data_IF_455244848046
#
_entry.id   IF_455244848046
#
_cell.length_a   1.000
_cell.length_b   1.000
_cell.length_c   1.000
_cell.angle_alpha   90.00
_cell.angle_beta   90.00
_cell.angle_gamma   90.00
#
_symmetry.space_group_name_H-M   'P 1'
#
loop_
_entity.id
_entity.type
_entity.pdbx_description
1 polymer ?
#
# COMPACT_ATOMS: atom_id res chain seq x y z
N UNK A 1 -16.56 11.90 28.52
CA UNK A 1 -15.55 12.23 28.32
C UNK A 1 -14.67 11.36 27.57
N UNK A 2 -14.85 10.00 26.96
CA UNK A 2 -14.13 9.05 26.58
C UNK A 2 -13.78 8.57 25.20
N UNK A 3 -14.44 9.40 24.46
CA UNK A 3 -14.49 9.49 23.10
C UNK A 3 -13.06 9.95 22.44
N UNK A 4 -12.27 11.00 22.88
CA UNK A 4 -11.29 11.70 22.01
C UNK A 4 -9.98 10.73 21.86
N UNK A 5 -9.78 9.70 23.26
CA UNK A 5 -8.77 8.68 23.13
C UNK A 5 -8.51 8.26 22.31
N UNK A 6 -10.38 7.16 21.91
CA UNK A 6 -10.04 6.38 20.97
C UNK A 6 -10.09 6.48 19.22
N UNK A 7 -10.05 7.95 19.13
CA UNK A 7 -9.91 8.98 18.19
C UNK A 7 -8.49 9.03 17.32
N UNK A 8 -7.24 9.20 18.82
CA UNK A 8 -6.13 9.60 18.50
C UNK A 8 -5.39 8.03 17.72
N UNK A 9 -6.03 6.73 17.52
CA UNK A 9 -4.86 5.51 17.33
C UNK A 9 -5.61 4.83 16.43
N UNK A 10 -6.50 5.31 15.72
CA UNK A 10 -7.07 4.51 14.42
C UNK A 10 -5.95 4.21 13.21
N UNK A 11 -5.14 2.75 13.24
CA UNK A 11 -4.14 2.27 12.55
C UNK A 11 -4.60 3.11 11.04
N UNK A 12 -3.62 4.02 10.68
CA UNK A 12 -3.57 4.64 9.33
C UNK A 12 -2.24 4.82 8.68
N UNK A 13 -1.54 4.43 7.51
CA UNK A 13 -0.45 4.03 6.86
C UNK A 13 -0.30 3.44 5.84
N UNK A 14 1.08 3.14 4.81
CA UNK A 14 1.35 3.18 3.95
C UNK A 14 1.26 1.62 4.07
N UNK A 15 1.05 0.78 2.68
CA UNK A 15 1.80 -0.43 1.88
C UNK A 15 2.43 0.10 0.96
N UNK A 16 3.93 -0.33 0.80
CA UNK A 16 4.13 -0.26 -0.42
C UNK A 16 4.13 -0.98 -1.26
N UNK A 17 2.72 -1.84 -1.94
CA UNK A 17 2.08 -2.91 -2.14
C UNK A 17 2.70 -2.91 -3.86
N UNK A 18 3.09 -1.91 -4.33
CA UNK A 18 2.77 -1.86 -5.99
C UNK A 18 3.82 -2.48 -6.71
N UNK A 19 3.24 -2.90 -8.03
CA UNK A 19 4.50 -3.84 -8.76
C UNK A 19 5.54 -2.80 -9.69
N UNK A 20 6.27 -3.05 -10.19
CA UNK A 20 7.04 -2.10 -10.83
C UNK A 20 8.77 -2.12 -10.00
N UNK A 21 9.64 -1.55 -10.09
CA UNK A 21 10.66 -1.15 -9.62
C UNK A 21 10.55 -0.43 -7.77
N UNK A 22 10.86 -1.10 -7.14
CA UNK A 22 10.83 -0.85 -6.03
C UNK A 22 11.52 1.05 -5.81
N UNK A 23 11.22 1.46 -4.81
CA UNK A 23 12.17 2.81 -4.43
C UNK A 23 13.25 2.14 -3.67
N UNK A 24 14.14 3.33 -4.65
CA UNK A 24 15.33 3.40 -3.62
C UNK A 24 15.26 3.48 -2.76
N UNK A 25 16.49 2.86 -1.37
CA UNK A 25 16.31 2.84 -0.58
C UNK A 25 16.51 4.18 0.86
N UNK A 26 17.78 4.71 0.01
CA UNK A 26 17.61 6.24 0.38
C UNK A 26 16.49 6.98 0.11
N UNK A 27 16.12 7.14 -1.06
CA UNK A 27 14.62 8.08 -1.44
C UNK A 27 13.58 7.70 0.17
N UNK A 28 12.92 6.49 -0.11
CA UNK A 28 12.25 5.76 0.46
C UNK A 28 12.73 5.91 2.23
N UNK A 29 13.64 6.84 2.96
CA UNK A 29 14.18 6.79 4.33
C UNK A 29 13.66 8.24 4.35
N UNK A 30 13.49 8.87 3.41
CA UNK A 30 13.84 10.83 3.22
C UNK A 30 11.99 10.50 3.42
N UNK A 31 11.14 9.75 2.10
CA UNK A 31 10.26 9.98 2.11
C UNK A 31 9.35 9.76 3.63
N UNK A 32 9.33 8.54 3.88
CA UNK A 32 8.83 8.44 5.51
C UNK A 32 8.82 9.29 6.77
N UNK A 33 10.30 10.33 6.44
CA UNK A 33 9.65 11.53 7.81
C UNK A 33 8.70 12.29 7.56
N UNK A 34 7.69 12.23 6.34
CA UNK A 34 6.93 13.11 6.35
C UNK A 34 5.53 12.67 6.93
N UNK A 35 5.32 11.53 6.81
CA UNK A 35 4.17 10.52 6.80
C UNK A 35 3.42 10.97 8.05
N UNK A 36 4.49 11.17 9.25
CA UNK A 36 3.74 11.55 10.92
C UNK A 36 3.12 12.54 10.39
N UNK A 37 3.68 13.26 10.05
CA UNK A 37 3.01 15.08 9.88
C UNK A 37 1.82 14.91 8.67
N UNK A 38 1.46 14.01 8.50
CA UNK A 38 0.16 13.79 7.61
C UNK A 38 -0.84 12.58 8.01
N UNK A 39 -0.53 12.57 9.87
CA UNK A 39 -1.39 11.81 10.35
C UNK A 39 -1.36 10.15 10.06
N UNK A 40 -0.43 9.90 9.64
CA UNK A 40 -0.17 8.08 9.18
C UNK A 40 0.60 7.92 10.34
N UNK A 41 0.63 6.67 10.63
CA UNK A 41 1.28 6.30 11.88
C UNK A 41 2.21 4.90 11.90
N UNK A 42 1.94 4.57 10.59
CA UNK A 42 2.42 2.68 9.82
C UNK A 42 3.29 2.87 8.69
N UNK A 43 3.63 1.80 8.27
CA UNK A 43 4.54 1.90 7.17
C UNK A 43 5.03 0.03 6.63
N UNK A 44 4.14 -0.45 6.30
CA UNK A 44 4.77 -1.69 5.65
C UNK A 44 5.13 -1.57 4.40
N UNK A 45 6.35 -2.32 4.50
CA UNK A 45 7.45 -2.70 3.56
C UNK A 45 6.35 -4.02 2.64
N UNK A 46 6.50 -4.07 2.09
CA UNK A 46 5.78 -5.13 0.87
C UNK A 46 5.99 -5.01 -0.99
N UNK A 47 7.27 -4.48 -1.31
CA UNK A 47 7.03 -4.41 -2.64
C UNK A 47 7.05 -5.52 -3.71
N UNK A 48 6.19 -5.60 -4.66
CA UNK A 48 5.79 -7.22 -5.13
C UNK A 48 6.91 -7.81 -5.91
N UNK A 49 8.08 -6.53 -6.12
CA UNK A 49 9.41 -7.03 -7.30
C UNK A 49 10.66 -7.12 -5.71
N UNK A 50 10.38 -7.07 -4.90
CA UNK A 50 11.39 -7.84 -4.04
C UNK A 50 11.29 -9.46 -4.05
N UNK A 51 12.03 -10.14 -4.69
CA UNK A 51 11.96 -11.48 -4.91
C UNK A 51 12.74 -12.41 -3.28
N UNK A 52 12.84 -11.46 -2.81
CA UNK A 52 13.52 -12.36 -1.62
C UNK A 52 12.07 -12.80 -0.25
N UNK A 53 11.28 -11.22 -0.74
CA UNK A 53 9.83 -11.85 0.26
C UNK A 53 8.65 -12.41 -0.70
N UNK A 54 8.86 -12.66 -1.95
CA UNK A 54 7.84 -12.89 -2.99
C UNK A 54 8.50 -14.12 -3.59
N UNK A 55 9.47 -14.32 -4.25
CA UNK A 55 9.39 -15.71 -5.39
C UNK A 55 10.09 -16.37 -4.68
N UNK A 56 11.36 -16.15 -4.17
CA UNK A 56 12.43 -16.84 -3.88
C UNK A 56 12.62 -16.95 -2.14
N UNK A 57 11.46 -17.08 -1.93
CA UNK A 57 11.24 -16.67 -0.33
C UNK A 57 11.74 -18.28 0.46
N UNK A 58 12.08 -19.23 -0.10
CA UNK A 58 12.43 -20.46 0.57
C UNK A 58 13.95 -20.24 0.48
N UNK A 59 14.34 -19.26 -0.51
CA UNK A 59 15.77 -19.31 0.09
C UNK A 59 16.43 -18.36 1.05
N UNK A 60 17.54 -18.71 1.99
CA UNK A 60 17.94 -18.44 2.86
C UNK A 60 18.61 -16.91 2.94
N UNK A 61 17.68 -16.14 3.71
CA UNK A 61 18.00 -14.66 3.35
C UNK A 61 19.50 -14.01 3.58
N UNK A 62 20.11 -13.53 2.89
CA UNK A 62 21.34 -13.06 3.15
C UNK A 62 21.65 -11.86 4.27
N UNK A 63 22.73 -11.74 4.81
CA UNK A 63 23.02 -10.67 6.27
C UNK A 63 22.80 -9.56 5.63
N UNK A 64 23.39 -8.99 4.20
CA UNK A 64 22.93 -7.95 3.99
C UNK A 64 21.91 -7.26 3.55
N UNK A 65 20.90 -8.33 3.12
CA UNK A 65 19.59 -8.65 2.65
C UNK A 65 18.98 -7.71 4.10
N UNK A 66 19.05 -8.61 4.92
CA UNK A 66 17.79 -8.29 6.16
C UNK A 66 19.05 -7.13 7.43
N UNK A 67 20.11 -6.47 6.79
CA UNK A 67 20.92 -5.68 7.35
C UNK A 67 20.18 -4.21 6.93
N UNK A 68 19.92 -4.29 5.61
CA UNK A 68 19.20 -2.93 4.97
C UNK A 68 17.24 -3.21 5.07
N UNK A 69 16.92 -3.94 5.31
CA UNK A 69 15.46 -4.16 6.00
C UNK A 69 15.68 -3.73 7.61
N UNK A 70 16.26 -4.37 8.52
CA UNK A 70 16.95 -3.50 9.54
C UNK A 70 16.99 -2.24 9.79
N UNK A 71 17.82 -1.61 8.73
CA UNK A 71 17.98 -0.37 9.07
C UNK A 71 16.73 0.36 8.53
N UNK A 72 16.19 -0.28 7.48
CA UNK A 72 14.44 0.36 7.16
C UNK A 72 13.76 0.71 8.42
N UNK A 73 13.56 -0.54 8.88
CA UNK A 73 12.81 -0.57 10.75
C UNK A 73 13.00 0.14 11.26
N UNK A 74 14.12 0.73 11.66
CA UNK A 74 14.75 1.30 12.44
C UNK A 74 14.65 3.15 12.03
N UNK A 75 14.55 3.03 11.49
CA UNK A 75 14.55 4.45 10.40
C UNK A 75 12.71 4.57 10.67
N UNK A 76 11.77 3.65 10.41
CA UNK A 76 10.69 3.92 10.66
C UNK A 76 10.08 4.40 12.05
N UNK A 77 10.71 3.31 12.93
CA UNK A 77 10.62 3.51 13.99
C UNK A 77 11.21 4.50 15.04
N UNK A 78 12.16 5.71 14.30
CA UNK A 78 13.02 6.67 15.26
C UNK A 78 12.13 7.73 14.64
N UNK A 79 11.09 7.71 13.37
CA UNK A 79 10.17 8.53 13.09
C UNK A 79 8.96 8.82 13.90
N UNK A 80 8.84 8.11 14.66
CA UNK A 80 7.64 7.43 15.98
C UNK A 80 6.77 6.81 14.81
N UNK A 81 6.69 5.76 14.20
CA UNK A 81 6.01 5.30 13.25
C UNK A 81 5.96 3.45 13.74
N UNK A 82 5.16 2.79 13.06
CA UNK A 82 4.90 1.54 13.36
C UNK A 82 5.46 0.36 11.60
N UNK A 83 7.02 -0.14 12.06
CA UNK A 83 7.57 -0.66 11.16
C UNK A 83 6.54 -1.98 10.78
N UNK A 84 6.02 -2.46 9.58
CA UNK A 84 5.49 -3.55 8.94
C UNK A 84 6.70 -4.15 8.11
N UNK A 85 6.18 -5.31 7.96
CA UNK A 85 7.16 -6.41 6.89
C UNK A 85 5.45 -6.82 5.80
N UNK A 86 5.79 -7.34 4.56
CA UNK A 86 4.97 -7.90 3.87
C UNK A 86 5.73 -8.83 3.43
N UNK A 87 5.15 -10.11 3.78
CA UNK A 87 5.63 -11.34 3.08
C UNK A 87 4.68 -12.30 2.47
N UNK A 88 5.03 -12.72 1.17
CA UNK A 88 3.95 -13.06 -0.03
C UNK A 88 4.78 -14.51 -0.51
N UNK A 89 4.66 -15.87 0.32
CA UNK A 89 5.37 -16.82 0.10
C UNK A 89 4.64 -17.43 -1.62
N UNK A 90 4.83 -17.01 -2.86
CA UNK A 90 4.27 -17.79 -3.66
C UNK A 90 4.59 -18.86 -3.98
N UNK A 91 3.80 -19.41 -4.37
CA UNK A 91 3.36 -20.92 -4.54
C UNK A 91 3.37 -21.34 -3.52
N UNK A 92 3.14 -21.34 -2.56
CA UNK A 92 3.78 -22.08 -1.12
C UNK A 92 2.87 -23.22 -0.75
N UNK A 93 1.06 -22.79 -1.29
CA UNK A 93 -0.16 -23.36 -1.35
C UNK A 93 -0.12 -24.49 -1.84
N UNK A 94 0.50 -25.01 -3.35
CA UNK A 94 0.82 -25.73 -4.12
C UNK A 94 1.29 -27.22 -3.70
N UNK A 95 2.39 -26.84 -2.30
CA UNK A 95 2.78 -28.07 -1.92
C UNK A 95 3.01 -27.73 -0.32
N UNK A 96 2.04 -27.71 0.40
CA UNK A 96 2.23 -27.39 1.62
C UNK A 96 3.56 -28.13 2.17
N UNK A 97 3.36 -29.47 2.15
CA UNK A 97 4.44 -30.79 3.07
C UNK A 97 5.96 -30.42 3.02
N UNK A 98 6.19 -29.57 1.46
CA UNK A 98 7.07 -29.69 1.46
C UNK A 98 7.58 -27.74 1.68
N UNK A 99 6.80 -26.86 1.63
CA UNK A 99 6.80 -25.18 1.82
C UNK A 99 6.02 -25.06 3.40
N UNK A 100 5.50 -25.52 4.01
CA UNK A 100 4.92 -25.14 5.03
C UNK A 100 6.39 -24.72 6.14
N UNK A 101 7.40 -25.86 6.21
CA UNK A 101 8.43 -26.05 7.65
C UNK A 101 9.35 -24.71 6.86
N UNK A 102 9.76 -24.27 5.93
CA UNK A 102 10.38 -23.69 5.05
C UNK A 102 10.01 -22.02 5.57
N UNK A 103 8.01 -22.25 5.11
CA UNK A 103 7.41 -21.14 5.38
C UNK A 103 7.73 -20.68 7.11
N UNK A 104 7.40 -21.16 8.11
CA UNK A 104 7.60 -21.04 9.04
C UNK A 104 9.17 -20.81 10.04
N UNK A 105 10.13 -21.23 9.66
CA UNK A 105 11.70 -20.76 9.23
C UNK A 105 11.84 -19.16 8.93
N UNK A 106 11.11 -19.07 7.79
CA UNK A 106 11.09 -17.34 7.36
C UNK A 106 10.47 -16.66 8.03
N UNK A 107 9.37 -16.85 8.29
CA UNK A 107 8.82 -15.91 9.48
C UNK A 107 9.64 -16.02 10.68
N UNK A 108 9.96 -16.98 10.87
CA UNK A 108 10.56 -16.86 12.39
C UNK A 108 11.80 -16.53 12.23
N UNK A 109 12.10 -15.92 11.33
CA UNK A 109 13.50 -15.54 10.95
C UNK A 109 13.44 -14.09 10.56
N UNK A 110 12.53 -13.36 10.03
CA UNK A 110 11.95 -12.63 9.60
C UNK A 110 11.50 -11.39 11.11
N UNK A 111 10.66 -11.93 11.56
CA UNK A 111 10.76 -11.61 13.02
C UNK A 111 11.78 -11.06 14.14
N UNK A 112 12.61 -12.10 14.10
CA UNK A 112 13.56 -12.31 15.16
C UNK A 112 14.85 -11.20 14.45
N UNK A 113 14.84 -11.10 13.32
CA UNK A 113 15.79 -10.15 13.02
C UNK A 113 15.32 -8.31 12.61
N UNK A 114 13.96 -8.91 12.53
CA UNK A 114 13.51 -6.91 11.86
C UNK A 114 12.67 -6.44 13.39
N UNK A 115 12.02 -7.55 14.04
CA UNK A 115 11.36 -7.16 15.24
C UNK A 115 9.92 -6.10 14.66
N UNK A 116 9.23 -6.20 13.78
CA UNK A 116 8.47 -5.49 13.42
C UNK A 116 7.25 -5.59 14.07
N UNK A 117 6.31 -3.96 13.89
CA UNK A 117 4.92 -4.19 15.02
C UNK A 117 3.82 -4.66 14.36
N UNK A 118 4.20 -4.62 12.78
CA UNK A 118 3.06 -5.63 11.63
C UNK A 118 3.66 -6.44 10.91
N UNK A 119 3.29 -7.90 11.06
CA UNK A 119 3.19 -8.93 9.75
C UNK A 119 2.12 -8.88 8.74
N UNK A 120 2.34 -8.85 7.33
CA UNK A 120 1.58 -8.97 6.43
C UNK A 120 1.78 -9.82 5.60
N UNK A 121 1.01 -11.25 5.95
CA UNK A 121 0.93 -12.47 5.11
C UNK A 121 0.10 -12.02 4.10
N UNK A 122 0.76 -12.12 2.70
CA UNK A 122 0.01 -11.95 1.58
C UNK A 122 -0.20 -12.81 0.46
N UNK A 123 -1.35 -13.34 0.06
CA UNK A 123 -1.61 -14.24 -0.61
C UNK A 123 -2.41 -13.67 -2.07
N UNK A 124 -2.48 -11.71 -2.47
CA UNK A 124 -3.03 -11.38 -3.37
C UNK A 124 -2.06 -11.55 -4.76
N UNK A 125 -2.82 -11.71 -5.89
CA UNK A 125 -1.80 -11.77 -6.66
C UNK A 125 -1.06 -13.00 -7.54
N UNK A 126 -2.10 -14.16 -7.11
CA UNK A 126 -1.43 -15.30 -6.88
C UNK A 126 -2.74 -16.04 -7.33
N UNK A 127 -2.10 -17.28 -8.74
CA UNK A 127 -2.93 -18.23 -9.17
C UNK A 127 -3.48 -18.99 -8.33
N UNK A 128 -5.21 -19.18 -8.30
CA UNK A 128 -5.80 -20.38 -7.51
C UNK A 128 -6.15 -21.76 -8.44
N UNK A 129 -5.91 -23.16 -8.19
CA UNK A 129 -5.50 -23.87 -8.98
C UNK A 129 -6.88 -25.02 -8.20
N UNK A 130 -6.66 -24.90 -6.64
CA UNK A 130 -7.15 -25.87 -6.12
C UNK A 130 -8.51 -25.80 -5.20
N UNK A 131 -9.07 -26.42 -5.01
CA UNK A 131 -10.24 -26.58 -4.68
C UNK A 131 -10.67 -26.48 -3.36
N UNK A 132 -9.12 -26.50 -2.38
CA UNK A 132 -9.67 -26.24 -1.16
C UNK A 132 -8.30 -25.06 -0.80
N UNK A 133 -7.82 -24.22 -1.18
CA UNK A 133 -7.10 -23.12 -1.32
C UNK A 133 -7.77 -22.43 0.15
N UNK A 134 -9.03 -22.00 0.45
CA UNK A 134 -9.10 -21.06 1.36
C UNK A 134 -8.58 -22.30 2.89
N UNK A 135 -8.96 -23.62 2.74
CA UNK A 135 -7.93 -24.40 4.14
C UNK A 135 -6.62 -24.29 4.02
N UNK A 136 -5.56 -23.88 3.05
CA UNK A 136 -4.41 -24.23 2.79
C UNK A 136 -3.95 -22.58 2.91
N UNK A 137 -4.48 -21.68 2.69
CA UNK A 137 -4.19 -20.09 3.70
C UNK A 137 -4.28 -20.09 4.63
N UNK A 138 -5.76 -20.66 5.38
CA UNK A 138 -5.98 -21.14 6.72
C UNK A 138 -4.64 -21.45 7.14
N UNK A 139 -4.35 -22.58 7.01
CA UNK A 139 -3.18 -23.42 8.06
C UNK A 139 -1.68 -22.50 7.98
N UNK A 140 -1.30 -21.82 6.56
CA UNK A 140 -0.54 -20.94 7.18
C UNK A 140 -0.40 -19.76 7.43
N UNK A 141 -1.23 -18.96 7.62
CA UNK A 141 -1.97 -18.00 9.04
C UNK A 141 -1.98 -18.35 10.53
N UNK A 142 -2.27 -19.22 10.65
CA UNK A 142 -2.91 -20.21 11.59
C UNK A 142 -1.27 -20.69 12.59
N UNK A 143 0.12 -20.88 11.33
CA UNK A 143 1.44 -21.49 11.71
C UNK A 143 1.98 -19.83 11.77
N UNK A 144 1.63 -18.77 11.16
CA UNK A 144 2.33 -17.10 11.14
C UNK A 144 1.77 -16.90 12.57
N UNK A 145 1.03 -17.18 12.33
CA UNK A 145 -0.19 -16.06 13.78
C UNK A 145 0.72 -16.90 15.17
N UNK A 146 0.90 -18.09 15.55
CA UNK A 146 1.19 -18.60 16.47
C UNK A 146 3.13 -18.58 16.66
N UNK A 147 3.62 -18.05 15.27
CA UNK A 147 4.89 -17.54 15.43
C UNK A 147 5.17 -16.01 15.97
N UNK A 148 4.50 -15.10 15.18
CA UNK A 148 4.69 -13.96 15.43
C UNK A 148 3.58 -13.22 16.46
N UNK A 149 2.68 -13.95 17.45
CA UNK A 149 1.78 -13.63 18.39
C UNK A 149 2.55 -12.92 19.66
N UNK A 150 3.68 -14.35 20.43
CA UNK A 150 4.21 -14.48 21.09
C UNK A 150 5.22 -13.08 21.29
N UNK A 151 5.16 -12.59 20.29
CA UNK A 151 6.32 -11.12 20.08
C UNK A 151 5.68 -9.83 19.98
N UNK A 152 4.44 -9.85 20.51
CA UNK A 152 3.27 -8.52 20.24
C UNK A 152 3.07 -8.51 18.91
N UNK A 153 3.35 -9.10 17.81
CA UNK A 153 3.35 -8.68 16.51
C UNK A 153 1.99 -8.55 15.51
N UNK A 154 1.09 -7.96 15.12
CA UNK A 154 -0.25 -7.72 15.02
C UNK A 154 0.01 -8.43 13.61
N UNK A 155 -0.61 -9.31 13.80
CA UNK A 155 -0.82 -10.36 11.73
C UNK A 155 -1.94 -9.66 11.11
N UNK A 156 -1.86 -9.20 9.76
CA UNK A 156 -2.91 -8.55 9.01
C UNK A 156 -2.72 -9.72 7.83
N UNK A 157 -3.49 -10.06 7.33
CA UNK A 157 -3.31 -10.81 6.23
C UNK A 157 -4.26 -10.65 4.91
N UNK A 158 -3.49 -10.44 3.21
CA UNK A 158 -4.46 -10.59 2.41
C UNK A 158 -4.80 -11.81 1.64
N UNK A 159 -6.12 -12.28 1.93
CA UNK A 159 -6.67 -13.66 1.00
C UNK A 159 -6.43 -13.22 -0.63
N UNK A 160 -6.30 -14.44 -1.06
CA UNK A 160 -6.59 -14.08 -2.83
C UNK A 160 -7.73 -13.45 -3.21
N UNK A 161 -8.60 -13.81 -2.50
CA UNK A 161 -10.18 -13.31 -2.59
C UNK A 161 -10.15 -11.86 -1.31
N UNK A 162 -10.00 -10.56 -2.17
CA UNK A 162 -9.94 -9.39 -1.14
C UNK A 162 -10.54 -8.07 -1.40
N UNK A 163 -11.47 -8.73 -2.37
CA UNK A 163 -12.60 -7.53 -2.86
C UNK A 163 -13.97 -8.55 -3.19
N UNK A 164 -15.61 -8.67 -3.87
CA UNK A 164 -15.72 -9.66 -4.26
C UNK A 164 -15.84 -8.91 -6.10
N UNK A 165 -14.74 -8.30 -6.08
CA UNK A 165 -15.12 -7.33 -7.88
C UNK A 165 -14.41 -9.10 -8.81
N UNK A 166 -15.62 -9.37 -9.68
CA UNK A 166 -15.47 -10.18 -10.59
C UNK A 166 -13.87 -10.83 -11.08
N UNK A 167 -13.33 -9.41 -11.58
CA UNK A 167 -11.89 -9.59 -11.80
C UNK A 167 -10.77 -10.55 -11.59
N UNK A 168 -11.52 -10.61 -9.84
CA UNK A 168 -10.15 -11.30 -9.08
C UNK A 168 -10.53 -13.23 -9.51
N UNK A 169 -11.54 -13.61 -10.14
CA UNK A 169 -11.95 -14.38 -10.15
C UNK A 169 -11.38 -14.80 -12.17
N UNK A 170 -11.69 -13.74 -12.24
CA UNK A 170 -10.79 -13.93 -14.05
C UNK A 170 -9.25 -14.05 -14.18
N UNK A 171 -8.86 -13.17 -13.19
CA UNK A 171 -7.74 -13.00 -13.03
C UNK A 171 -6.68 -14.40 -12.40
N UNK A 172 -7.17 -14.89 -11.20
CA UNK A 172 -6.81 -15.69 -10.45
C UNK A 172 -7.18 -17.06 -10.37
N UNK A 173 -8.45 -17.19 -11.21
CA UNK A 173 -9.33 -18.91 -11.37
C UNK A 173 -10.59 -18.89 -10.53
N UNK A 174 -11.81 -19.67 -10.89
CA UNK A 174 -12.77 -19.78 -9.90
C UNK A 174 -12.69 -19.36 -8.51
N UNK A 175 -13.46 -18.49 -7.88
CA UNK A 175 -12.74 -19.07 -6.21
C UNK A 175 -13.60 -20.44 -6.09
N UNK A 176 -13.21 -20.87 -4.74
CA UNK A 176 -13.48 -21.87 -4.38
C UNK A 176 -15.08 -21.95 -3.62
N UNK A 177 -16.04 -22.80 -3.73
CA UNK A 177 -17.35 -22.37 -2.92
C UNK A 177 -17.44 -22.34 -1.69
N UNK A 178 -16.50 -22.97 -0.90
CA UNK A 178 -16.38 -22.93 0.63
C UNK A 178 -15.05 -21.72 1.04
N UNK A 179 -14.58 -21.38 0.06
CA UNK A 179 -13.25 -20.56 0.04
C UNK A 179 -13.36 -19.66 1.75
N UNK A 180 -14.16 -18.63 1.33
CA UNK A 180 -14.18 -17.72 3.15
C UNK A 180 -14.56 -18.67 3.95
N UNK A 181 -15.75 -19.45 3.75
CA UNK A 181 -15.91 -20.39 5.29
C UNK A 181 -14.66 -21.31 5.68
N UNK A 182 -13.89 -21.82 4.82
CA UNK A 182 -12.30 -22.72 5.11
C UNK A 182 -11.25 -21.87 5.29
N UNK A 183 -10.53 -20.24 4.81
CA UNK A 183 -10.08 -19.66 5.16
C UNK A 183 -10.47 -18.75 6.82
N UNK A 184 -11.82 -18.71 7.57
CA UNK A 184 -11.95 -18.00 8.58
C UNK A 184 -12.15 -18.58 9.83
N UNK A 185 -12.53 -20.11 9.18
CA UNK A 185 -12.12 -21.45 10.05
C UNK A 185 -10.89 -21.21 11.75
N UNK A 186 -11.76 -20.82 12.52
CA UNK A 186 -11.08 -20.69 13.78
C UNK A 186 -9.92 -20.01 13.08
N UNK A 187 -9.44 -18.86 12.98
CA UNK A 187 -8.77 -17.58 13.11
C UNK A 187 -9.21 -17.15 13.91
N UNK A 188 -8.23 -16.79 14.62
CA UNK A 188 -8.12 -15.59 16.10
C UNK A 188 -8.59 -14.09 15.93
N UNK A 189 -8.97 -14.23 16.74
CA UNK A 189 -10.61 -12.31 16.21
C UNK A 189 -9.83 -11.17 16.37
N UNK A 190 -8.03 -11.38 16.63
CA UNK A 190 -7.29 -10.21 16.49
C UNK A 190 -6.35 -10.81 15.22
N UNK A 191 -6.19 -11.54 14.22
CA UNK A 191 -5.98 -11.08 13.00
C UNK A 191 -6.75 -10.05 12.05
N UNK A 192 -6.32 -9.54 11.41
CA UNK A 192 -6.53 -8.49 10.42
C UNK A 192 -6.73 -8.82 8.98
N UNK A 193 -7.64 -8.92 7.85
CA UNK A 193 -8.12 -9.24 6.60
C UNK A 193 -8.02 -7.66 5.95
N UNK A 194 -6.82 -7.51 5.18
CA UNK A 194 -7.31 -6.85 4.28
C UNK A 194 -8.63 -6.73 3.27
N UNK A 195 -8.85 -6.00 2.94
CA UNK A 195 -9.97 -5.99 1.73
C UNK A 195 -9.86 -4.03 0.80
N UNK A 196 -10.03 -4.62 -0.47
CA UNK A 196 -10.25 -3.15 -1.41
C UNK A 196 -10.90 -2.22 -1.43
N UNK A 197 -12.73 -2.84 -1.02
CA UNK A 197 -13.23 -2.48 -1.11
C UNK A 197 -14.38 -2.82 -2.26
N UNK A 198 -15.07 -2.26 -2.64
CA UNK A 198 -16.28 -2.98 -4.02
C UNK A 198 -15.39 -3.82 -5.22
N UNK A 199 -14.27 -2.89 -5.40
CA UNK A 199 -13.61 -3.29 -6.59
C UNK A 199 -11.89 -3.34 -6.08
N UNK A 200 -11.28 -4.01 -6.79
CA UNK A 200 -9.41 -3.94 -6.69
C UNK A 200 -9.09 -2.45 -6.66
N UNK A 201 -9.41 -1.47 -7.46
CA UNK A 201 -9.42 -0.03 -6.87
C UNK A 201 -10.58 0.82 -7.24
N UNK A 202 -10.86 1.32 -5.71
CA UNK A 202 -12.18 1.52 -5.07
C UNK A 202 -12.00 3.12 -5.10
N UNK A 203 -12.83 3.36 -5.52
CA UNK A 203 -13.39 4.76 -5.61
C UNK A 203 -14.19 5.88 -4.30
N UNK A 204 -14.66 4.72 -3.46
CA UNK A 204 -15.08 5.12 -2.48
C UNK A 204 -15.50 3.94 -1.57
N UNK A 205 -15.87 4.21 0.08
CA UNK A 205 -16.08 3.26 0.56
C UNK A 205 -17.57 3.35 1.21
N UNK A 206 -18.41 3.11 0.89
CA UNK A 206 -20.34 3.02 1.75
C UNK A 206 -20.05 2.25 2.55
N UNK A 207 -21.28 2.90 3.82
CA UNK A 207 -21.42 2.30 5.03
C UNK A 207 -21.58 1.19 4.61
N UNK A 208 -22.57 0.76 3.58
CA UNK A 208 -23.41 -0.72 3.21
C UNK A 208 -22.15 -1.63 2.89
N UNK A 209 -21.19 -1.36 1.49
CA UNK A 209 -20.35 -1.51 1.44
C UNK A 209 -18.93 -2.63 2.49
N UNK A 210 -18.76 -1.63 3.38
CA UNK A 210 -17.98 -1.90 4.82
C UNK A 210 -18.51 -3.00 5.38
N UNK A 211 -19.90 -2.93 5.54
CA UNK A 211 -20.78 -4.25 6.74
C UNK A 211 -20.87 -5.15 6.07
N UNK A 212 -20.83 -4.89 4.78
CA UNK A 212 -20.75 -6.30 3.83
C UNK A 212 -19.60 -7.09 4.00
N UNK A 213 -18.15 -6.79 3.51
CA UNK A 213 -17.28 -6.83 3.86
C UNK A 213 -17.14 -7.80 5.15
N UNK A 214 -17.42 -6.73 6.07
CA UNK A 214 -17.10 -7.13 7.30
C UNK A 214 -18.16 -8.39 7.80
N UNK A 215 -19.40 -8.64 7.22
CA UNK A 215 -20.42 -9.98 7.49
C UNK A 215 -19.54 -11.05 6.84
N UNK A 216 -18.99 -11.02 5.67
CA UNK A 216 -17.83 -11.93 5.04
C UNK A 216 -17.11 -12.21 5.66
N UNK A 217 -16.31 -11.44 6.04
CA UNK A 217 -14.90 -11.80 7.39
C UNK A 217 -15.18 -11.81 8.06
N UNK A 218 -16.48 -11.91 8.74
CA UNK A 218 -16.78 -12.16 10.16
C UNK A 218 -16.15 -11.47 11.22
N UNK A 219 -15.61 -10.24 10.51
CA UNK A 219 -14.80 -8.74 11.27
C UNK A 219 -14.32 -7.49 10.66
N UNK A 220 -14.35 -6.31 11.10
CA UNK A 220 -13.96 -5.53 10.51
C UNK A 220 -12.58 -5.59 9.66
N UNK A 221 -13.20 -5.03 7.78
CA UNK A 221 -12.03 -5.30 6.97
C UNK A 221 -10.82 -3.89 7.39
N UNK A 222 -9.92 -4.22 7.42
CA UNK A 222 -8.90 -3.17 7.73
C UNK A 222 -8.29 -2.92 5.70
N UNK A 223 -8.79 -1.93 5.69
CA UNK A 223 -8.40 -1.40 4.05
C UNK A 223 -7.08 -1.29 3.42
N UNK A 224 -7.38 -2.02 2.01
CA UNK A 224 -6.55 -1.84 1.37
C UNK A 224 -6.43 -0.60 0.41
N UNK A 225 -5.95 0.35 0.52
CA UNK A 225 -6.78 1.56 -0.50
C UNK A 225 -5.91 2.03 -1.67
N UNK A 226 -6.06 1.17 -3.38
CA UNK A 226 -5.16 1.37 -4.07
C UNK A 226 -5.97 2.92 -4.77
N UNK A 227 -5.67 3.54 -3.88
CA UNK A 227 -5.16 4.89 -4.40
C UNK A 227 -4.34 5.82 -4.17
N UNK A 228 -2.76 6.21 -4.35
CA UNK A 228 -2.94 6.70 -5.59
C UNK A 228 -2.43 5.66 -6.73
N UNK A 229 -1.98 4.37 -6.18
CA UNK A 229 -1.40 3.90 -6.75
C UNK A 229 -1.39 3.57 -8.74
N UNK A 230 0.21 3.60 -9.20
CA UNK A 230 0.02 3.47 -11.09
C UNK A 230 0.25 2.50 -11.03
N UNK A 231 0.59 1.52 -10.98
CA UNK A 231 1.38 0.31 -11.34
C UNK A 231 1.10 -0.70 -12.36
N UNK A 232 0.14 -0.46 -12.54
CA UNK A 232 -0.76 -1.50 -14.10
C UNK A 232 -0.65 -0.66 -15.23
N UNK A 233 -0.85 -1.57 -16.29
CA UNK A 233 -0.71 -1.21 -18.24
C UNK A 233 -1.05 0.61 -18.23
N UNK A 234 -2.04 0.14 -17.80
CA UNK A 234 -2.99 1.88 -18.21
C UNK A 234 -2.76 2.88 -17.36
N UNK A 235 -2.77 2.20 -15.55
CA UNK A 235 -2.24 3.69 -14.86
C UNK A 235 -1.04 4.30 -14.74
N UNK A 236 0.00 3.14 -15.20
CA UNK A 236 1.63 3.89 -15.60
C UNK A 236 1.46 5.17 -16.33
N UNK A 237 0.33 5.39 -17.62
CA UNK A 237 0.33 6.56 -18.00
C UNK A 237 -0.37 7.63 -17.17
N UNK A 238 -0.58 7.43 -15.66
CA UNK A 238 -1.13 8.14 -15.45
C UNK A 238 -0.38 8.96 -14.08
N UNK A 239 -0.60 10.25 -13.09
CA UNK A 239 -0.25 10.43 -12.30
C UNK A 239 -1.33 10.89 -11.33
N UNK A 240 -2.00 10.50 -10.00
CA UNK A 240 -2.82 10.19 -9.67
C UNK A 240 -2.42 11.19 -8.05
N UNK A 241 -2.36 12.83 -8.51
CA UNK A 241 -2.28 13.90 -7.86
C UNK A 241 -3.24 14.13 -6.95
N UNK A 242 -4.88 14.50 -7.16
CA UNK A 242 -5.92 14.59 -6.16
C UNK A 242 -5.85 13.97 -4.99
N UNK A 243 -6.44 14.84 -3.83
CA UNK A 243 -6.44 14.56 -2.23
C UNK A 243 -7.84 13.34 -2.32
N UNK A 244 -7.60 12.45 -1.14
CA UNK A 244 -8.48 11.49 -1.16
C UNK A 244 -9.97 12.44 -0.99
N UNK A 245 -10.52 11.88 -1.46
CA UNK A 245 -12.50 11.85 -1.34
C UNK A 245 -13.40 10.44 -1.08
N UNK A 246 -14.56 10.60 -0.71
CA UNK A 246 -15.04 9.62 -0.17
C UNK A 246 -14.95 8.42 1.00
N UNK A 247 -13.55 8.58 2.28
CA UNK A 247 -13.00 7.85 2.81
C UNK A 247 -13.81 8.08 4.42
N UNK A 248 -14.70 9.00 4.67
CA UNK A 248 -15.03 9.13 6.31
C UNK A 248 -15.72 8.08 6.95
N UNK A 249 -16.44 7.14 5.73
CA UNK A 249 -17.08 5.94 6.47
C UNK A 249 -15.43 4.92 7.21
N UNK A 250 -14.59 5.04 6.74
CA UNK A 250 -13.61 3.98 6.94
C UNK A 250 -13.31 4.00 8.53
N UNK A 251 -13.09 5.20 9.13
CA UNK A 251 -12.60 5.31 10.15
C UNK A 251 -13.63 4.96 11.46
N UNK A 252 -14.93 4.50 10.99
CA UNK A 252 -15.94 3.67 12.01
C UNK A 252 -16.03 2.40 11.55
N UNK A 253 -16.40 1.94 10.84
CA UNK A 253 -16.82 0.61 10.21
C UNK A 253 -15.38 -0.34 9.46
N UNK A 254 -14.22 -0.15 9.38
CA UNK A 254 -12.75 -0.31 9.47
C UNK A 254 -11.97 -0.62 9.98
N UNK A 255 -11.11 -1.59 10.86
CA UNK A 255 -10.20 -2.30 11.68
C UNK A 255 -8.79 -0.82 11.30
N UNK A 256 -8.83 -0.29 10.15
CA UNK A 256 -7.23 0.20 9.76
C UNK A 256 -7.48 0.68 8.15
N UNK A 257 -6.68 1.86 7.75
CA UNK A 257 -6.37 1.93 6.25
C UNK A 257 -4.70 1.88 5.81
N UNK A 258 -4.41 0.70 5.52
CA UNK A 258 -3.09 0.93 4.23
C UNK A 258 -3.21 1.48 2.72
N UNK A 259 -2.70 2.70 2.38
CA UNK A 259 -2.50 3.44 1.36
C UNK A 259 -1.89 2.74 0.42
N UNK A 260 -2.09 2.26 -0.88
CA UNK A 260 -0.88 1.96 -1.64
C UNK A 260 -0.93 2.99 -2.66
N UNK A 261 0.36 3.50 -2.48
CA UNK A 261 0.81 4.80 -2.88
C UNK A 261 1.87 4.70 -4.49
N UNK A 262 1.58 5.12 -5.59
CA UNK A 262 2.57 5.76 -6.98
C UNK A 262 3.51 5.27 -7.19
N UNK A 263 4.46 4.69 -8.39
CA UNK A 263 6.18 4.00 -8.14
C UNK A 263 6.74 5.75 -7.81
N UNK A 264 5.89 6.77 -8.29
CA UNK A 264 6.74 8.02 -7.64
C UNK A 264 6.77 8.54 -6.39
N UNK A 265 7.96 8.44 -5.42
CA UNK A 265 7.97 8.18 -4.19
C UNK A 265 7.17 9.60 -3.89
N UNK A 266 8.07 10.83 -3.96
CA UNK A 266 7.84 11.88 -3.25
C UNK A 266 6.81 12.89 -4.24
N UNK A 267 5.93 12.50 -5.00
CA UNK A 267 5.04 12.71 -5.76
C UNK A 267 3.64 12.37 -4.95
N UNK A 268 3.54 10.71 -4.13
CA UNK A 268 2.61 11.16 -3.01
C UNK A 268 2.59 11.62 -2.42
N UNK A 269 3.00 12.22 -2.14
CA UNK A 269 3.09 13.58 -0.51
C UNK A 269 2.07 14.08 -0.76
N UNK A 270 1.26 14.91 -2.35
CA UNK A 270 -0.07 15.57 -2.75
C UNK A 270 -1.01 14.87 -2.24
N UNK A 271 -1.11 13.71 -2.37
CA UNK A 271 -2.72 13.16 -1.97
C UNK A 271 -2.23 12.52 -0.90
N UNK A 272 -1.12 12.57 0.09
CA UNK A 272 -0.99 11.49 1.06
C UNK A 272 -1.19 12.73 2.50
N UNK A 273 -0.93 13.79 2.03
CA UNK A 273 -1.54 15.21 3.18
C UNK A 273 -2.95 15.38 2.96
N UNK A 274 -4.04 14.85 2.29
CA UNK A 274 -5.53 14.76 2.86
C UNK A 274 -6.14 13.90 3.29
N UNK A 275 -5.31 12.29 3.48
CA UNK A 275 -5.70 11.36 4.23
C UNK A 275 -6.38 10.99 5.09
N UNK A 276 -6.03 11.85 6.27
CA UNK A 276 -6.17 12.24 7.40
C UNK A 276 -7.61 12.47 7.74
N UNK A 277 -7.84 13.99 7.03
CA UNK A 277 -8.46 14.37 6.80
C UNK A 277 -10.06 13.93 6.34
N UNK A 278 -9.55 13.29 5.49
CA UNK A 278 -11.02 12.45 4.15
C UNK A 278 -11.33 11.21 5.35
N UNK A 279 -10.59 11.29 6.13
CA UNK A 279 -11.29 10.04 7.10
C UNK A 279 -12.00 10.39 8.41
N UNK A 280 -12.10 12.03 8.05
CA UNK A 280 -13.29 12.40 9.57
C UNK A 280 -14.30 13.38 8.52
N UNK A 281 -14.45 13.40 7.32
CA UNK A 281 -15.33 14.18 6.96
C UNK A 281 -15.12 13.76 4.84
N UNK A 282 -16.20 14.32 4.99
CA UNK A 282 -16.59 14.09 3.19
C UNK A 282 -16.87 15.98 2.72
N UNK A 283 -16.42 16.52 3.55
CA UNK A 283 -16.38 17.87 3.34
C UNK A 283 -15.09 18.45 2.85
N UNK A 284 -15.35 18.33 0.97
CA UNK A 284 -14.43 18.67 -0.22
C UNK A 284 -13.06 20.23 0.45
N UNK A 285 -13.48 20.90 0.66
CA UNK A 285 -13.08 21.90 1.09
C UNK A 285 -12.44 22.37 2.48
N UNK A 286 -12.69 21.12 3.12
CA UNK A 286 -12.14 21.39 4.63
C UNK A 286 -10.93 20.24 4.35
N UNK A 287 -11.16 19.37 3.63
CA UNK A 287 -9.76 18.12 2.86
C UNK A 287 -8.89 19.13 2.41
N UNK A 288 -9.26 19.64 1.05
CA UNK A 288 -8.11 20.66 0.66
C UNK A 288 -7.53 21.93 1.30
N UNK A 289 -8.41 22.02 2.16
CA UNK A 289 -7.65 23.12 3.31
C UNK A 289 -6.64 22.65 4.09
N UNK A 290 -7.07 21.35 4.69
CA UNK A 290 -6.01 20.83 5.36
C UNK A 290 -4.91 20.11 4.44
N UNK A 291 -5.01 19.74 3.67
CA UNK A 291 -4.10 19.22 2.72
C UNK A 291 -2.93 20.16 2.32
N UNK A 292 -3.46 21.57 2.03
CA UNK A 292 -2.47 22.50 1.76
C UNK A 292 -1.52 22.80 3.17
N UNK A 293 -2.49 23.34 3.64
CA UNK A 293 -1.51 23.79 5.38
C UNK A 293 -0.46 22.44 5.60
N UNK A 294 -0.70 21.41 5.30
CA UNK A 294 0.50 20.57 5.56
C UNK A 294 1.56 20.80 4.79
N UNK A 295 1.48 20.66 3.47
CA UNK A 295 1.89 20.75 1.98
C UNK A 295 2.77 22.05 1.96
N UNK A 296 2.30 22.89 2.51
CA UNK A 296 2.97 24.42 2.58
C UNK A 296 4.13 24.49 3.66
N UNK A 297 4.32 23.36 4.49
CA UNK A 297 5.26 23.32 5.29
C UNK A 297 6.75 23.29 5.06
N UNK A 298 6.67 22.70 3.72
CA UNK A 298 8.19 22.43 3.20
C UNK A 298 7.76 22.44 1.59
N UNK A 299 6.96 22.91 0.92
CA UNK A 299 7.30 23.26 -0.64
C UNK A 299 6.61 24.92 -0.87
N UNK A 300 6.97 24.83 -2.00
CA UNK A 300 6.38 26.36 -2.66
C UNK A 300 5.54 26.62 -3.14
N UNK A 301 4.31 27.84 -2.97
CA UNK A 301 3.39 27.68 -3.07
C UNK A 301 2.94 27.36 -4.93
N UNK A 302 3.69 27.86 -5.48
CA UNK A 302 3.91 27.94 -6.65
C UNK A 302 3.74 26.84 -7.41
N UNK A 303 4.72 25.31 -6.92
CA UNK A 303 4.62 24.61 -7.18
C UNK A 303 3.31 23.71 -6.85
N UNK A 304 2.32 24.11 -5.51
CA UNK A 304 1.80 23.24 -5.14
C UNK A 304 0.46 23.42 -6.10
N UNK A 305 0.30 25.05 -6.33
CA UNK A 305 -0.60 25.24 -7.40
C UNK A 305 -0.57 25.11 -8.78
N UNK A 306 0.88 24.66 -9.18
CA UNK A 306 1.20 23.81 -10.54
C UNK A 306 0.42 22.46 -10.53
N UNK A 307 0.71 21.85 -9.38
CA UNK A 307 0.40 20.25 -9.22
C UNK A 307 -0.63 20.41 -9.27
N UNK A 308 -1.95 21.25 -8.51
CA UNK A 308 -3.37 21.40 -8.39
C UNK A 308 -4.25 21.73 -9.92
N UNK A 309 -3.57 22.61 -10.58
CA UNK A 309 -4.13 23.08 -11.71
C UNK A 309 -3.97 21.85 -12.75
N UNK A 310 -2.82 20.86 -12.47
CA UNK A 310 -2.38 20.20 -13.53
C UNK A 310 -3.14 18.32 -13.68
N UNK A 311 -3.82 18.61 -12.32
CA UNK A 311 -3.95 17.26 -11.35
C UNK A 311 -5.16 16.35 -12.35
N UNK A 312 -5.78 16.97 -12.45
CA UNK A 312 -6.88 16.15 -13.42
C UNK A 312 -6.36 15.96 -14.97
N UNK A 313 -5.58 16.79 -15.73
CA UNK A 313 -4.85 16.54 -16.63
C UNK A 313 -4.64 15.17 -16.60
N UNK A 314 -3.24 15.21 -15.31
CA UNK A 314 -2.43 14.05 -15.26
C UNK A 314 -3.05 12.70 -14.99
N UNK A 315 -4.72 12.75 -14.34
CA UNK A 315 -5.29 11.57 -14.02
C UNK A 315 -6.08 11.09 -14.98
N UNK A 316 -6.61 11.95 -16.19
CA UNK A 316 -7.66 11.59 -17.01
C UNK A 316 -6.84 12.01 -18.87
N UNK A 317 -5.42 12.31 -18.78
CA UNK A 317 -4.93 12.23 -20.07
C UNK A 317 -3.92 11.37 -19.99
N UNK A 318 -3.59 10.20 -21.09
CA UNK A 318 -2.76 9.24 -20.82
C UNK A 318 -1.16 9.89 -21.08
N UNK A 319 -0.15 9.78 -20.78
CA UNK A 319 1.23 10.07 -20.68
C UNK A 319 1.60 10.08 -22.84
N UNK A 320 1.12 9.14 -23.09
CA UNK A 320 1.41 9.01 -25.25
C UNK A 320 0.76 9.81 -25.35
N UNK A 321 -0.98 10.74 -25.30
CA UNK A 321 -1.19 11.24 -25.96
C UNK A 321 -1.59 12.96 -25.42
N UNK A 322 -0.68 13.09 -24.43
CA UNK A 322 0.04 14.48 -24.24
C UNK A 322 0.53 15.17 -25.51
N UNK A 323 0.74 15.96 -26.16
CA UNK A 323 1.34 16.47 -27.13
C UNK A 323 2.55 17.20 -26.87
N UNK A 324 3.57 17.37 -27.95
CA UNK A 324 4.78 17.50 -27.44
C UNK A 324 5.07 18.58 -26.80
N UNK A 325 4.12 19.72 -27.64
CA UNK A 325 3.86 21.23 -27.01
C UNK A 325 3.67 21.59 -25.63
N UNK A 326 2.42 21.05 -25.09
CA UNK A 326 2.11 20.46 -23.72
C UNK A 326 3.49 19.74 -22.86
N UNK A 327 4.08 19.01 -23.32
CA UNK A 327 5.01 17.82 -22.69
C UNK A 327 6.33 19.31 -22.55
N UNK A 328 6.20 20.17 -23.62
CA UNK A 328 7.52 21.10 -23.34
C UNK A 328 7.11 22.29 -22.61
N UNK A 329 6.07 22.84 -22.48
CA UNK A 329 5.29 23.55 -21.95
C UNK A 329 5.61 23.00 -20.51
N UNK A 330 5.34 22.07 -19.77
CA UNK A 330 5.43 21.70 -18.63
C UNK A 330 6.51 21.55 -18.08
N UNK A 331 7.72 20.98 -19.13
CA UNK A 331 8.94 20.92 -18.29
C UNK A 331 9.66 22.12 -18.33
N UNK A 332 9.29 23.51 -19.10
CA UNK A 332 9.95 24.78 -19.10
C UNK A 332 9.27 25.32 -17.67
N UNK A 333 8.15 24.87 -17.43
CA UNK A 333 7.56 25.38 -16.15
C UNK A 333 7.98 24.78 -14.86
N UNK A 334 8.47 23.21 -14.61
CA UNK A 334 9.11 22.44 -13.64
C UNK A 334 10.52 23.27 -13.80
N UNK A 335 11.64 23.42 -14.70
CA UNK A 335 12.94 23.86 -14.67
C UNK A 335 12.87 25.43 -14.11
N UNK A 336 11.71 26.33 -14.17
CA UNK A 336 11.21 27.33 -13.22
C UNK A 336 11.28 27.06 -11.78
N UNK A 337 10.99 26.25 -11.30
CA UNK A 337 10.64 25.96 -9.89
C UNK A 337 11.83 25.85 -9.17
N UNK A 338 12.76 25.12 -10.18
CA UNK A 338 14.28 24.63 -9.42
C UNK A 338 15.10 25.43 -8.45
N UNK A 339 15.18 27.19 -8.94
CA UNK A 339 16.00 28.20 -8.34
C UNK A 339 15.51 28.28 -6.71
N UNK A 340 14.46 27.60 -6.91
CA UNK A 340 13.79 27.80 -5.66
C UNK A 340 13.37 26.72 -4.47
N UNK A 341 13.66 25.72 -5.07
CA UNK A 341 13.15 24.72 -4.31
C UNK A 341 14.33 23.64 -3.88
N UNK A 342 13.56 23.57 -2.22
CA UNK A 342 14.37 22.35 -1.28
C UNK A 342 14.47 21.26 -2.09
N UNK A 343 15.28 20.50 -0.77
CA UNK A 343 15.70 18.79 -1.42
C UNK A 343 14.40 18.24 -1.69
N UNK A 344 13.20 18.17 -1.03
CA UNK A 344 12.02 17.17 -1.23
C UNK A 344 10.90 17.69 -2.75
N UNK A 345 11.41 19.13 -2.50
CA UNK A 345 10.96 19.42 -4.28
C UNK A 345 11.32 19.15 -5.12
N UNK A 346 12.55 19.36 -5.10
CA UNK A 346 13.87 18.95 -6.24
C UNK A 346 13.70 17.45 -6.57
N UNK A 347 12.83 16.77 -5.76
CA UNK A 347 13.19 15.07 -6.16
C UNK A 347 11.35 14.98 -6.59
N UNK A 348 10.44 15.18 -5.78
CA UNK A 348 8.91 15.22 -6.88
C UNK A 348 9.12 16.31 -8.31
N UNK A 349 9.79 17.49 -8.80
CA UNK A 349 9.80 18.08 -10.07
C UNK A 349 10.99 16.79 -10.52
N UNK A 350 11.80 16.21 -10.45
CA UNK A 350 12.74 15.16 -10.73
C UNK A 350 11.69 13.78 -11.31
N UNK A 351 11.14 13.58 -10.25
CA UNK A 351 10.11 12.25 -10.99
C UNK A 351 8.98 12.76 -12.11
N UNK A 352 8.42 14.21 -11.71
CA UNK A 352 7.63 14.47 -12.61
C UNK A 352 8.60 14.70 -14.11
N UNK A 353 9.62 15.34 -14.11
CA UNK A 353 10.13 15.20 -15.28
C UNK A 353 10.57 13.72 -15.75
N UNK A 354 10.68 13.20 -15.10
CA UNK A 354 10.99 11.33 -15.46
C UNK A 354 9.50 10.70 -16.15
N UNK A 355 8.78 11.33 -14.86
CA UNK A 355 7.29 10.86 -15.76
C UNK A 355 7.19 11.27 -17.23
N UNK A 356 7.70 12.52 -17.72
CA UNK A 356 7.06 13.03 -18.84
C UNK A 356 7.89 12.17 -19.84
N UNK A 357 9.08 11.99 -19.69
CA UNK A 357 10.58 11.58 -20.37
C UNK A 357 10.18 9.91 -20.25
N UNK A 358 8.76 9.67 -19.87
CA UNK A 358 8.66 8.27 -19.57
C UNK A 358 9.62 7.04 -19.17
N UNK A 359 9.77 7.49 -18.26
CA UNK A 359 10.77 6.32 -16.97
C UNK A 359 10.14 5.49 -15.76
N UNK A 360 8.95 6.11 -16.33
CA UNK A 360 8.01 4.78 -15.34
C UNK A 360 7.12 4.13 -15.84
N UNK A 361 7.63 3.89 -17.38
CA UNK A 361 6.97 2.73 -18.29
C UNK A 361 6.49 0.99 -17.81
N UNK A 362 5.30 0.83 -17.87
CA UNK A 362 4.82 -0.32 -17.16
C UNK A 362 5.71 -1.49 -17.59
N UNK A 363 6.14 -2.28 -17.05
CA UNK A 363 7.37 -3.41 -17.42
C UNK A 363 6.24 -5.24 -16.95
N UNK A 364 5.50 -5.35 -18.14
CA UNK A 364 4.91 -7.01 -17.70
C UNK A 364 5.81 -8.02 -17.46
N UNK A 365 7.20 -8.01 -17.05
CA UNK A 365 8.10 -8.82 -16.44
C UNK A 365 7.96 -8.49 -14.89
N UNK A 366 7.23 -7.44 -14.65
CA UNK A 366 6.90 -7.39 -12.87
C UNK A 366 5.62 -8.03 -12.64
N UNK A 367 5.16 -8.59 -13.59
CA UNK A 367 3.52 -9.18 -13.29
C UNK A 367 4.01 -10.54 -13.23
N UNK A 368 5.09 -11.27 -13.90
CA UNK A 368 5.60 -12.69 -14.17
C UNK A 368 6.51 -12.99 -13.28
N UNK A 369 7.04 -12.36 -12.15
CA UNK A 369 8.33 -12.60 -11.35
C UNK A 369 7.48 -13.34 -10.29
#
# INVERSE_FOLDING_TARGET
>A
MTDNASQANFPAGIIEGFFGTPWDMKTRMAFIENLKGFGLNFYIYAPKNDSCLRRIWFEDFTKEYLSELKRLSDRVKSCGMKFGIGFSPLGATADPDKYLPVFMKQVQKLVTELQPEYFALLFDDMKISLEHEGALQNTFIKECYRIVRPHGIHLITCSSFYTTDPILEKVFGRMPETYYQDLLRDIPRDVDFFWTGSKVISTDYTAGDLKLAAELLGRKPFIWDNYPVNDGKKASDHLYLRHFNNRQNIRNLASGIAVNPMKQTFLNLFPLASVSKALETDDDKDIVTSALQKLSVNQSREFIDFIRSNSEMFASVPLPELTEEMKESLLTQLESFKAGADNRELIQIRELQDFLNRRYVFDPACLTG
#
